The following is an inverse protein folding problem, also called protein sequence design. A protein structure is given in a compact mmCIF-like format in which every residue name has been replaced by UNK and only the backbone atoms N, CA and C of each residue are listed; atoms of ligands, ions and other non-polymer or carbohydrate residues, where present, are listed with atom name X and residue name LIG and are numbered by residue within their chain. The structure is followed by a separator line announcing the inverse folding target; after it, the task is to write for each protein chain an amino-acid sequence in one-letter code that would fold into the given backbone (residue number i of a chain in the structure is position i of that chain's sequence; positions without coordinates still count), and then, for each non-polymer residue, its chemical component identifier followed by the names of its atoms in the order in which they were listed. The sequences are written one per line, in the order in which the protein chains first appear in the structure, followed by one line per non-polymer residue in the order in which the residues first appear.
data_IF_732832975190
#
_entry.id   IF_732832975190
#
_cell.length_a   1.000
_cell.length_b   1.000
_cell.length_c   1.000
_cell.angle_alpha   90.00
_cell.angle_beta   90.00
_cell.angle_gamma   90.00
#
_symmetry.space_group_name_H-M   'P 1'
#
loop_
_entity.id
_entity.type
_entity.pdbx_description
1 polymer ?
#
# COMPACT_ATOMS: atom_id res chain seq x y z
N UNK A 1 -14.33 10.44 -17.76
CA UNK A 1 -14.04 8.88 -17.50
C UNK A 1 -13.52 8.15 -18.22
N UNK A 2 -12.21 6.93 -17.59
CA UNK A 2 -11.20 6.50 -18.41
C UNK A 2 -12.10 4.85 -18.31
N UNK A 3 -12.76 4.67 -19.10
CA UNK A 3 -13.40 3.45 -19.69
C UNK A 3 -12.45 2.05 -20.24
N UNK A 4 -10.93 2.46 -20.02
CA UNK A 4 -10.07 1.08 -20.39
C UNK A 4 -9.36 0.62 -18.90
N UNK A 5 -9.79 1.75 -17.90
CA UNK A 5 -9.50 1.27 -16.71
C UNK A 5 -10.77 0.28 -15.67
N UNK A 6 -11.94 0.59 -16.58
CA UNK A 6 -13.02 -0.61 -16.36
C UNK A 6 -13.03 -1.95 -16.98
N UNK A 7 -12.65 -1.80 -18.24
CA UNK A 7 -12.52 -2.73 -18.84
C UNK A 7 -11.26 -3.76 -18.47
N UNK A 8 -10.07 -3.57 -18.05
CA UNK A 8 -8.93 -4.12 -17.38
C UNK A 8 -9.50 -4.53 -16.10
N UNK A 9 -10.21 -4.18 -14.89
CA UNK A 9 -10.60 -4.49 -13.93
C UNK A 9 -11.80 -5.74 -14.31
N UNK A 10 -12.38 -5.90 -14.26
CA UNK A 10 -13.10 -6.52 -15.18
C UNK A 10 -12.70 -7.88 -15.19
N UNK A 11 -11.52 -8.05 -16.41
CA UNK A 11 -10.78 -9.37 -16.90
C UNK A 11 -9.72 -9.60 -16.07
N UNK A 12 -9.08 -8.73 -15.01
CA UNK A 12 -7.84 -9.05 -14.05
C UNK A 12 -9.06 -10.14 -12.53
N UNK A 13 -10.25 -9.47 -12.73
CA UNK A 13 -10.77 -9.93 -11.66
C UNK A 13 -11.57 -11.89 -11.61
N UNK A 14 -11.79 -11.81 -13.11
CA UNK A 14 -12.34 -12.89 -13.60
C UNK A 14 -10.95 -14.31 -13.50
N UNK A 15 -10.14 -13.95 -14.13
CA UNK A 15 -8.58 -14.30 -14.60
C UNK A 15 -8.15 -14.81 -13.01
N UNK A 16 -7.86 -13.72 -12.07
CA UNK A 16 -7.39 -14.58 -10.56
C UNK A 16 -8.61 -15.58 -10.23
N UNK A 17 -10.01 -15.46 -10.21
CA UNK A 17 -11.31 -16.41 -9.56
C UNK A 17 -10.73 -17.83 -10.66
N UNK A 18 -10.72 -17.59 -11.69
CA UNK A 18 -10.40 -18.64 -12.83
C UNK A 18 -8.79 -19.36 -12.36
N UNK A 19 -7.93 -18.87 -12.21
CA UNK A 19 -6.67 -19.06 -11.79
C UNK A 19 -7.28 -20.05 -10.00
N UNK A 20 -7.68 -19.73 -9.14
CA UNK A 20 -7.60 -20.40 -8.03
C UNK A 20 -8.55 -21.63 -7.84
N UNK A 21 -9.69 -21.34 -8.56
CA UNK A 21 -10.86 -22.27 -8.80
C UNK A 21 -9.98 -23.72 -9.37
N UNK A 22 -8.78 -23.45 -10.88
CA UNK A 22 -8.27 -24.27 -11.03
C UNK A 22 -7.42 -24.58 -10.28
N UNK A 23 -6.14 -23.96 -9.71
CA UNK A 23 -5.73 -24.86 -8.62
C UNK A 23 -6.09 -25.81 -8.09
N UNK A 24 -6.79 -25.29 -7.11
CA UNK A 24 -7.74 -25.80 -5.53
C UNK A 24 -8.76 -27.15 -6.64
N UNK A 25 -8.94 -27.33 -7.95
CA UNK A 25 -9.21 -28.37 -8.21
C UNK A 25 -8.16 -29.43 -8.75
N UNK A 26 -7.00 -28.69 -9.20
CA UNK A 26 -5.65 -29.53 -9.41
C UNK A 26 -5.38 -30.15 -7.68
N UNK A 27 -5.48 -29.79 -7.05
CA UNK A 27 -5.11 -30.23 -5.51
C UNK A 27 -6.26 -31.25 -4.93
N UNK A 28 -7.06 -31.10 -5.54
CA UNK A 28 -8.27 -32.23 -5.08
C UNK A 28 -8.15 -33.70 -6.35
N UNK A 29 -7.06 -33.55 -7.31
CA UNK A 29 -6.97 -34.46 -7.89
C UNK A 29 -7.98 -34.16 -9.27
N UNK A 30 -8.91 -33.01 -8.85
CA UNK A 30 -9.84 -32.95 -9.87
C UNK A 30 -9.72 -32.48 -11.15
N UNK A 31 -9.70 -32.35 -12.65
CA UNK A 31 -10.25 -31.41 -13.62
C UNK A 31 -11.03 -30.45 -13.30
N UNK A 32 -10.48 -29.14 -13.85
CA UNK A 32 -11.30 -27.45 -13.52
C UNK A 32 -12.77 -27.71 -13.31
N UNK A 33 -13.52 -28.45 -14.91
CA UNK A 33 -14.97 -28.58 -15.19
C UNK A 33 -15.66 -29.73 -14.61
N UNK A 34 -14.88 -30.26 -13.52
CA UNK A 34 -14.98 -31.46 -12.68
C UNK A 34 -15.22 -30.97 -11.09
N UNK A 35 -14.18 -29.81 -10.98
CA UNK A 35 -14.68 -29.63 -9.30
C UNK A 35 -16.04 -29.45 -9.01
N UNK A 36 -16.65 -29.74 -7.76
CA UNK A 36 -18.00 -29.47 -7.63
C UNK A 36 -17.85 -27.87 -7.06
N UNK A 37 -18.71 -26.79 -7.24
CA UNK A 37 -18.34 -25.73 -6.98
C UNK A 37 -18.68 -25.90 -5.17
N UNK A 38 -19.62 -26.71 -4.69
CA UNK A 38 -19.52 -26.68 -3.62
C UNK A 38 -18.38 -27.21 -2.57
N UNK A 39 -17.66 -28.23 -3.21
CA UNK A 39 -16.27 -28.88 -2.84
C UNK A 39 -15.13 -27.53 -2.70
N UNK A 40 -15.34 -26.58 -3.88
CA UNK A 40 -14.27 -25.60 -4.11
C UNK A 40 -14.84 -24.35 -2.54
N UNK A 41 -16.58 -24.60 -2.64
CA UNK A 41 -16.64 -23.86 -1.33
C UNK A 41 -16.37 -24.46 -0.11
N UNK A 42 -15.84 -25.65 0.54
CA UNK A 42 -15.81 -26.38 0.97
C UNK A 42 -14.51 -26.31 1.68
N UNK A 43 -13.32 -26.68 0.44
CA UNK A 43 -12.00 -26.24 0.63
C UNK A 43 -11.82 -24.63 1.40
N UNK A 44 -12.39 -23.98 0.75
CA UNK A 44 -12.15 -22.38 1.02
C UNK A 44 -12.46 -22.37 3.13
N UNK A 45 -13.58 -23.06 3.72
CA UNK A 45 -14.02 -23.27 5.22
C UNK A 45 -13.14 -24.16 5.79
N UNK A 46 -12.20 -25.17 5.29
CA UNK A 46 -10.98 -25.86 5.71
C UNK A 46 -9.65 -24.69 6.23
N UNK A 47 -9.59 -24.07 4.80
CA UNK A 47 -7.95 -23.59 4.63
C UNK A 47 -8.52 -22.37 6.13
N UNK A 48 -9.54 -21.72 6.46
CA UNK A 48 -10.29 -20.64 7.29
C UNK A 48 -9.43 -21.05 8.41
N UNK A 49 -9.46 -22.58 8.99
CA UNK A 49 -9.22 -23.16 10.19
C UNK A 49 -8.13 -23.03 10.88
N UNK A 50 -7.18 -23.38 10.18
CA UNK A 50 -5.64 -23.54 10.15
C UNK A 50 -5.11 -21.80 10.40
N UNK A 51 -5.70 -21.25 9.33
CA UNK A 51 -5.28 -19.48 9.37
C UNK A 51 -5.35 -19.07 10.86
N UNK A 52 -6.37 -19.10 11.58
CA UNK A 52 -6.27 -18.49 12.66
C UNK A 52 -5.14 -18.72 13.26
N UNK A 53 -4.68 -19.95 14.31
CA UNK A 53 -4.03 -19.78 14.81
C UNK A 53 -2.63 -19.62 14.23
N UNK A 54 -2.35 -19.76 12.54
CA UNK A 54 -1.40 -19.41 12.32
C UNK A 54 -0.88 -17.78 12.39
N UNK A 55 -1.78 -17.20 12.22
CA UNK A 55 -1.65 -15.37 12.59
C UNK A 55 -1.25 -14.90 13.67
N UNK A 56 -1.50 -15.09 14.51
CA UNK A 56 -1.25 -14.92 16.15
C UNK A 56 0.93 -14.84 15.79
N UNK A 57 1.39 -15.86 15.62
CA UNK A 57 2.64 -15.76 15.52
C UNK A 57 3.13 -15.75 14.20
N UNK A 58 2.47 -15.09 13.25
CA UNK A 58 2.87 -14.42 12.02
C UNK A 58 2.76 -12.88 11.95
N UNK A 59 1.67 -12.22 12.85
CA UNK A 59 1.62 -11.02 13.65
C UNK A 59 3.24 -10.99 14.40
N UNK A 60 3.51 -11.60 15.57
CA UNK A 60 4.89 -11.37 16.11
C UNK A 60 5.81 -11.10 15.09
N UNK A 61 6.09 -12.17 14.24
CA UNK A 61 6.80 -12.22 12.94
C UNK A 61 6.85 -11.13 12.18
N UNK A 62 6.05 -10.29 11.89
CA UNK A 62 5.41 -9.02 11.36
C UNK A 62 6.32 -7.91 11.85
N UNK A 63 6.19 -8.07 13.17
CA UNK A 63 7.29 -6.80 14.28
C UNK A 63 8.69 -6.86 13.79
N UNK A 64 8.72 -8.44 13.39
CA UNK A 64 10.55 -8.17 13.01
C UNK A 64 11.08 -7.54 11.59
N UNK A 65 10.17 -7.12 10.83
CA UNK A 65 10.55 -6.61 9.22
C UNK A 65 10.12 -5.60 9.70
N UNK A 66 9.89 -4.75 10.66
CA UNK A 66 9.73 -3.01 11.29
C UNK A 66 10.96 -2.44 11.18
N UNK A 67 11.24 -1.18 11.15
CA UNK A 67 12.62 -0.69 10.55
C UNK A 67 13.30 -0.62 11.81
N UNK A 68 15.30 -0.78 11.66
CA UNK A 68 15.86 -0.42 12.98
C UNK A 68 15.35 1.34 13.56
N UNK A 69 15.83 1.61 14.56
CA UNK A 69 15.82 2.93 14.53
C UNK A 69 16.84 3.85 14.34
N UNK A 70 16.44 5.08 13.19
CA UNK A 70 17.32 6.21 12.15
C UNK A 70 18.42 6.53 12.90
N UNK A 71 19.32 7.00 12.70
CA UNK A 71 20.69 7.92 13.17
C UNK A 71 19.49 8.90 14.08
N UNK A 72 20.34 8.78 15.15
CA UNK A 72 19.18 9.95 16.44
C UNK A 72 17.95 9.68 16.94
N UNK A 73 17.74 8.72 16.31
CA UNK A 73 16.66 8.40 16.73
C UNK A 73 16.51 7.04 18.14
N UNK A 74 15.30 6.60 18.96
CA UNK A 74 15.35 5.79 19.43
C UNK A 74 14.43 5.15 19.42
N UNK A 75 14.42 3.45 19.58
CA UNK A 75 12.96 2.71 19.88
C UNK A 75 13.14 2.13 20.81
N UNK A 76 11.64 2.05 21.14
CA UNK A 76 11.31 1.39 22.17
C UNK A 76 9.80 0.12 21.76
N UNK A 77 10.09 -1.21 22.67
CA UNK A 77 8.89 -1.86 21.93
C UNK A 77 7.17 -1.23 22.23
N UNK A 78 6.76 -1.47 21.53
CA UNK A 78 4.69 -1.06 22.12
C UNK A 78 4.89 -1.71 23.54
N UNK A 79 3.88 -0.83 24.07
CA UNK A 79 3.44 -1.57 25.74
C UNK A 79 2.43 -2.58 25.19
N UNK A 80 2.73 -3.71 25.49
CA UNK A 80 2.04 -4.73 25.39
C UNK A 80 1.78 -5.41 26.93
N UNK A 81 0.85 -5.21 27.74
CA UNK A 81 0.08 -5.95 29.41
C UNK A 81 0.45 -7.27 28.68
N UNK A 82 -0.01 -8.08 27.59
CA UNK A 82 -0.30 -9.79 27.94
C UNK A 82 -0.08 -9.98 25.90
N UNK A 83 0.21 -9.20 25.35
CA UNK A 83 0.15 -9.32 23.78
C UNK A 83 1.12 -9.68 23.07
N UNK A 84 1.68 -9.99 22.25
CA UNK A 84 2.36 -10.12 21.69
C UNK A 84 3.03 -8.86 21.06
N UNK A 85 4.54 -9.20 20.73
CA UNK A 85 5.27 -7.85 20.57
C UNK A 85 4.31 -7.47 18.85
N UNK A 86 3.41 -6.10 18.91
CA UNK A 86 2.74 -5.70 17.79
C UNK A 86 3.46 -4.41 16.85
N UNK A 87 4.67 -4.01 17.56
CA UNK A 87 5.41 -2.65 16.72
C UNK A 87 6.24 -2.04 17.75
N UNK A 88 6.44 -0.75 17.04
CA UNK A 88 8.28 -0.23 17.28
C UNK A 88 7.16 1.57 17.92
N UNK A 89 7.84 2.06 18.55
CA UNK A 89 7.81 3.26 19.30
C UNK A 89 9.14 4.22 18.86
N UNK A 90 9.36 4.97 17.62
CA UNK A 90 10.46 5.58 17.37
C UNK A 90 10.29 7.15 17.71
N UNK A 91 11.40 7.54 18.46
CA UNK A 91 11.11 8.95 18.98
C UNK A 91 12.75 9.69 19.08
N UNK A 92 12.21 11.05 18.39
CA UNK A 92 13.63 12.25 18.28
C UNK A 92 13.01 13.70 19.00
N UNK A 93 13.34 13.84 19.92
CA UNK A 93 13.33 14.66 20.66
C UNK A 93 11.82 14.61 21.24
N UNK A 94 10.67 16.07 20.62
CA UNK A 94 9.45 16.07 21.00
C UNK A 94 8.57 15.22 19.61
N UNK A 95 9.31 14.80 19.00
CA UNK A 95 8.48 13.98 17.57
C UNK A 95 8.34 12.33 17.78
N UNK A 96 7.81 11.35 17.50
CA UNK A 96 7.22 10.25 17.58
C UNK A 96 6.90 9.57 16.59
N UNK A 97 7.24 8.82 15.80
CA UNK A 97 6.29 7.60 15.40
C UNK A 97 5.77 6.85 15.78
N UNK A 98 4.91 5.84 15.85
CA UNK A 98 4.02 4.56 16.07
C UNK A 98 4.41 3.74 14.84
N UNK A 99 4.72 2.74 15.47
CA UNK A 99 4.73 2.16 13.61
C UNK A 99 4.27 0.53 13.70
N UNK A 100 3.66 0.14 13.33
CA UNK A 100 3.08 -1.66 13.73
C UNK A 100 2.77 -2.17 12.52
N UNK A 101 2.59 -3.77 12.46
CA UNK A 101 2.51 -4.82 11.71
C UNK A 101 1.63 -5.52 12.07
N UNK A 102 0.46 -5.78 11.53
CA UNK A 102 -0.81 -7.05 11.72
C UNK A 102 -0.73 -7.80 10.53
N UNK A 103 -0.92 -8.69 11.01
CA UNK A 103 -0.46 -10.24 10.15
C UNK A 103 -2.29 -10.34 9.96
N UNK A 104 -3.04 -10.49 8.88
CA UNK A 104 -4.38 -11.39 8.82
C UNK A 104 -4.74 -12.24 7.49
N UNK A 105 -4.76 -13.29 7.95
CA UNK A 105 -5.62 -13.73 6.79
C UNK A 105 -7.16 -13.32 6.69
N UNK A 106 -7.66 -13.67 5.32
CA UNK A 106 -8.73 -13.25 4.93
C UNK A 106 -9.43 -14.28 5.52
N UNK A 107 -10.55 -14.17 6.40
CA UNK A 107 -10.80 -14.67 7.27
C UNK A 107 -10.89 -15.18 8.95
N UNK A 108 -9.71 -14.56 9.31
CA UNK A 108 -9.43 -14.07 10.93
C UNK A 108 -10.46 -13.92 11.75
N UNK A 109 -11.89 -13.57 11.24
CA UNK A 109 -13.20 -13.29 11.97
C UNK A 109 -13.39 -15.30 12.00
N UNK A 110 -13.38 -15.80 13.07
CA UNK A 110 -13.23 -17.34 12.78
C UNK A 110 -14.91 -18.09 12.85
N UNK A 111 -15.87 -17.10 12.42
CA UNK A 111 -17.03 -17.51 12.05
C UNK A 111 -17.73 -17.51 10.35
N UNK A 112 -18.25 -18.08 10.06
CA UNK A 112 -18.91 -18.21 8.14
C UNK A 112 -19.37 -17.34 7.88
N UNK A 113 -19.51 -16.21 8.65
CA UNK A 113 -20.47 -14.89 7.77
C UNK A 113 -19.13 -14.60 7.42
N UNK A 114 -18.34 -14.27 8.19
CA UNK A 114 -17.25 -12.87 8.24
C UNK A 114 -16.61 -12.86 6.38
N UNK A 115 -16.32 -13.80 5.69
CA UNK A 115 -15.51 -13.48 4.22
C UNK A 115 -15.97 -12.27 3.81
N UNK A 116 -17.36 -12.19 3.20
CA UNK A 116 -17.53 -11.50 2.69
C UNK A 116 -17.77 -9.87 3.13
N UNK A 117 -18.03 -10.15 4.27
CA UNK A 117 -18.29 -8.93 4.99
C UNK A 117 -16.65 -8.00 5.50
N UNK A 118 -16.11 -8.96 6.11
CA UNK A 118 -14.58 -8.58 5.85
C UNK A 118 -14.03 -8.16 4.44
N UNK A 119 -14.19 -8.56 3.52
CA UNK A 119 -13.57 -8.64 1.92
C UNK A 119 -14.63 -6.96 1.75
N UNK A 120 -15.68 -6.35 2.47
CA UNK A 120 -16.35 -5.52 1.66
C UNK A 120 -15.38 -4.54 2.84
N UNK A 121 -15.23 -5.07 4.26
CA UNK A 121 -14.76 -4.00 5.52
C UNK A 121 -13.72 -3.56 5.04
N UNK A 122 -13.12 -4.89 4.65
CA UNK A 122 -12.03 -4.36 4.26
C UNK A 122 -10.96 -3.31 2.87
N UNK A 123 -12.37 -3.38 2.02
CA UNK A 123 -12.14 -2.50 0.70
C UNK A 123 -12.66 -0.93 1.36
N UNK A 124 -13.54 -1.33 2.15
CA UNK A 124 -13.89 0.18 2.69
C UNK A 124 -12.94 0.95 3.64
N UNK A 125 -11.42 -0.13 4.46
CA UNK A 125 -10.87 0.34 4.94
C UNK A 125 -9.99 1.29 3.85
N UNK A 126 -9.70 0.12 2.77
CA UNK A 126 -8.93 0.56 1.51
C UNK A 126 -9.02 2.06 0.67
N UNK A 127 -10.34 2.07 0.76
CA UNK A 127 -10.50 3.39 0.50
C UNK A 127 -10.66 4.75 0.92
N UNK A 128 -9.47 5.24 0.20
CA UNK A 128 -8.99 6.42 1.38
C UNK A 128 -8.28 7.36 -0.03
N UNK A 129 -7.27 8.54 -0.03
CA UNK A 129 -6.53 9.33 -0.46
C UNK A 129 -5.25 8.92 -0.60
N UNK A 130 -4.77 8.46 -1.44
CA UNK A 130 -3.42 7.64 -1.68
C UNK A 130 -2.56 8.87 -1.96
N UNK A 131 -1.51 8.52 -0.62
CA UNK A 131 -0.61 9.30 0.19
C UNK A 131 1.00 9.37 -0.71
N UNK A 132 1.22 8.10 -0.65
CA UNK A 132 3.03 7.88 -1.17
C UNK A 132 2.55 6.03 -1.74
N UNK A 133 3.67 6.02 -2.46
CA UNK A 133 4.31 3.97 -2.58
C UNK A 133 5.48 4.16 -2.08
N UNK A 134 5.74 3.05 -1.50
CA UNK A 134 6.47 3.19 -0.36
C UNK A 134 7.10 1.56 -0.47
N UNK A 135 8.21 0.83 -0.58
CA UNK A 135 8.45 -0.52 -1.01
C UNK A 135 7.40 -1.61 -1.92
N UNK A 136 6.67 -0.36 -2.97
CA UNK A 136 6.21 -1.72 -3.78
C UNK A 136 4.08 -1.27 -3.53
N UNK A 137 4.05 -1.16 -2.44
CA UNK A 137 2.98 -0.47 -1.98
C UNK A 137 2.35 0.65 -1.28
N UNK A 138 0.77 0.82 -1.52
CA UNK A 138 0.06 2.39 -1.48
C UNK A 138 0.02 2.47 -0.20
N UNK A 139 0.31 3.55 0.53
CA UNK A 139 -0.06 4.09 1.54
C UNK A 139 -1.29 4.97 1.20
N UNK A 140 -2.16 5.12 2.25
CA UNK A 140 -3.20 6.13 2.20
C UNK A 140 -3.21 7.01 3.76
N UNK A 141 -3.78 7.80 3.75
CA UNK A 141 -3.79 9.25 4.65
C UNK A 141 -5.13 8.39 5.02
N UNK A 142 -5.20 7.94 6.54
CA UNK A 142 -5.93 7.71 7.52
C UNK A 142 -7.05 8.95 8.09
N UNK A 143 -8.46 8.89 8.19
CA UNK A 143 -9.27 9.85 8.80
C UNK A 143 -8.70 10.78 9.67
N UNK A 144 -8.89 11.76 10.46
CA UNK A 144 -8.18 12.44 11.96
C UNK A 144 -8.86 11.69 12.86
N UNK A 145 -8.09 11.23 13.83
CA UNK A 145 -8.51 10.55 15.08
C UNK A 145 -8.45 9.05 14.76
N UNK A 146 -8.37 8.47 13.33
CA UNK A 146 -7.77 7.19 13.22
C UNK A 146 -6.89 6.91 14.42
N UNK A 147 -7.09 5.30 15.21
CA UNK A 147 -6.18 5.01 15.93
C UNK A 147 -5.96 5.85 17.52
N UNK A 148 -7.16 6.78 17.88
CA UNK A 148 -6.86 7.69 18.79
C UNK A 148 -5.88 6.90 20.23
N UNK A 149 -6.82 5.68 20.54
CA UNK A 149 -6.39 5.10 21.72
C UNK A 149 -4.93 4.28 21.20
N UNK A 150 -4.81 4.05 20.43
CA UNK A 150 -3.29 3.53 19.57
C UNK A 150 -2.22 4.59 20.11
N UNK A 151 -2.86 5.68 19.63
CA UNK A 151 -2.15 7.13 19.61
C UNK A 151 -1.25 7.21 21.05
N UNK A 152 -2.95 7.20 22.18
CA UNK A 152 -2.87 7.92 23.42
C UNK A 152 -1.88 6.76 24.15
N UNK A 153 -1.76 5.47 23.78
CA UNK A 153 -0.68 4.77 24.31
C UNK A 153 0.30 4.83 23.70
N UNK A 154 0.88 5.03 22.94
CA UNK A 154 1.97 5.62 22.22
C UNK A 154 2.79 6.78 23.04
N UNK A 155 2.03 7.31 23.76
CA UNK A 155 2.12 9.14 23.66
C UNK A 155 2.08 9.89 23.12
N UNK A 156 1.11 10.06 21.61
CA UNK A 156 0.90 11.01 20.91
C UNK A 156 -0.23 11.65 21.25
N UNK A 157 -0.19 12.37 22.05
CA UNK A 157 -1.50 12.56 22.70
C UNK A 157 -1.68 14.17 22.06
N UNK A 158 -0.54 14.84 21.07
CA UNK A 158 -0.79 16.11 20.04
C UNK A 158 -1.11 15.60 18.14
N UNK A 159 -2.26 16.14 17.95
CA UNK A 159 -2.59 15.83 16.62
C UNK A 159 -1.63 15.35 15.54
N UNK A 160 -1.77 14.19 15.28
CA UNK A 160 -0.70 13.09 14.75
C UNK A 160 -1.57 13.11 13.67
N UNK A 161 -0.59 12.56 12.37
CA UNK A 161 -1.01 12.32 11.31
C UNK A 161 -1.16 10.65 11.07
N UNK A 162 -1.76 9.85 10.23
CA UNK A 162 -1.72 8.64 10.43
C UNK A 162 -2.00 7.97 8.94
N UNK A 163 -1.07 7.11 8.70
CA UNK A 163 -0.94 6.91 7.76
C UNK A 163 -0.99 4.92 7.10
N UNK A 164 -1.30 4.33 6.33
CA UNK A 164 -1.76 2.72 6.68
C UNK A 164 -1.83 2.78 4.97
N UNK A 165 -1.28 0.99 4.87
CA UNK A 165 -0.90 0.43 3.66
C UNK A 165 -1.10 -0.76 4.30
N UNK A 166 -1.48 -1.59 3.07
CA UNK A 166 -1.86 -3.40 3.18
C UNK A 166 -0.99 -4.28 1.97
N UNK A 167 -0.77 -4.92 2.46
CA UNK A 167 0.26 -5.60 1.03
C UNK A 167 -0.07 -6.96 1.60
N UNK A 168 -1.01 -7.96 0.28
CA UNK A 168 -1.25 -8.96 0.04
C UNK A 168 -2.61 -8.90 -0.19
N UNK A 169 -3.37 -10.41 -0.99
CA UNK A 169 -5.00 -10.54 -1.01
C UNK A 169 -5.12 -11.12 0.02
N UNK A 170 -4.83 -12.54 -0.15
CA UNK A 170 -5.74 -13.85 0.82
C UNK A 170 -5.37 -13.82 2.22
N UNK A 171 -3.74 -13.67 2.03
CA UNK A 171 -3.25 -13.05 4.13
C UNK A 171 -2.85 -12.07 3.34
N UNK A 172 -2.77 -11.00 4.60
CA UNK A 172 -2.59 -9.26 4.54
C UNK A 172 -1.77 -8.94 5.49
N UNK A 173 -0.57 -8.06 5.07
CA UNK A 173 0.24 -7.15 6.05
C UNK A 173 -0.17 -6.42 6.12
N UNK A 174 -0.86 -5.60 7.45
CA UNK A 174 -1.51 -4.34 6.90
C UNK A 174 -0.20 -3.34 8.18
N UNK A 175 0.51 -2.85 7.29
CA UNK A 175 1.59 -1.58 8.38
C UNK A 175 0.58 -0.45 8.40
N UNK A 176 0.17 -0.28 9.72
CA UNK A 176 -0.30 1.24 10.34
C UNK A 176 1.05 2.57 11.31
N UNK A 177 1.08 3.17 10.65
CA UNK A 177 2.12 4.38 11.29
C UNK A 177 0.86 5.54 11.42
N UNK A 178 1.19 6.34 13.01
CA UNK A 178 0.83 7.24 13.51
C UNK A 178 2.11 8.02 13.79
N UNK A 179 1.73 9.29 13.49
CA UNK A 179 3.39 10.45 13.68
C UNK A 179 3.44 11.60 13.75
N UNK A 180 3.66 12.14 14.78
CA UNK A 180 4.44 13.50 15.11
C UNK A 180 5.13 14.03 14.46
N UNK A 181 5.86 13.35 13.43
CA UNK A 181 7.38 13.58 12.58
C UNK A 181 7.08 14.51 11.53
N UNK A 182 7.69 15.08 11.30
CA UNK A 182 7.78 15.48 9.52
C UNK A 182 7.36 14.23 8.79
N UNK A 183 6.90 15.12 7.77
CA UNK A 183 6.39 13.83 6.34
C UNK A 183 7.45 13.21 5.79
N UNK A 184 8.59 13.76 5.85
CA UNK A 184 10.03 13.51 5.37
C UNK A 184 10.43 12.20 6.38
N UNK A 185 10.42 12.87 7.14
CA UNK A 185 10.83 11.62 8.35
C UNK A 185 9.90 10.29 8.76
N UNK A 186 8.87 10.43 8.57
CA UNK A 186 7.94 9.56 8.31
C UNK A 186 8.12 8.48 7.34
N UNK A 187 8.46 8.96 6.01
CA UNK A 187 8.64 8.11 4.82
C UNK A 187 10.16 7.56 5.00
N UNK A 188 11.29 8.34 5.02
CA UNK A 188 12.07 8.00 5.82
C UNK A 188 12.00 6.99 6.18
N UNK A 189 11.79 6.66 7.61
CA UNK A 189 11.35 5.74 8.23
C UNK A 189 10.47 4.40 7.41
N UNK A 190 9.73 4.57 7.11
CA UNK A 190 8.86 3.67 5.72
C UNK A 190 9.62 3.15 5.21
N UNK A 191 9.87 3.98 4.47
CA UNK A 191 11.37 3.71 3.03
C UNK A 191 12.26 2.55 3.79
N UNK A 192 12.49 2.21 5.86
CA UNK A 192 13.51 1.36 5.52
C UNK A 192 13.15 0.06 6.10
N UNK A 193 11.39 0.16 5.97
CA UNK A 193 10.86 -1.58 6.25
C UNK A 193 11.57 -2.10 5.68
N UNK A 194 11.28 -3.96 6.45
CA UNK A 194 12.03 -4.87 4.96
C UNK A 194 10.57 -5.32 4.24
N UNK A 195 10.48 -4.76 3.21
CA UNK A 195 9.44 -4.84 2.44
C UNK A 195 9.29 -6.51 2.08
N UNK A 196 10.65 -6.44 1.63
CA UNK A 196 10.88 -8.38 1.14
C UNK A 196 10.53 -9.19 2.39
N UNK A 197 11.10 -8.88 3.44
CA UNK A 197 10.26 -10.12 4.80
C UNK A 197 8.85 -9.79 4.76
N UNK A 198 8.42 -8.53 4.76
CA UNK A 198 7.26 -8.75 5.11
C UNK A 198 5.86 -9.20 4.15
N UNK A 199 6.70 -9.40 2.55
CA UNK A 199 5.76 -9.94 1.59
C UNK A 199 5.90 -11.63 1.38
N UNK A 200 7.36 -11.77 1.91
CA UNK A 200 7.55 -13.45 2.60
C UNK A 200 6.99 -13.72 3.37
N UNK A 201 6.16 -13.02 3.89
CA UNK A 201 5.01 -13.64 5.24
C UNK A 201 3.75 -13.90 4.41
N UNK A 202 3.34 -13.56 3.04
CA UNK A 202 2.29 -13.70 2.82
C UNK A 202 2.93 -15.19 1.56
N UNK A 203 1.17 -16.16 1.96
CA UNK A 203 1.21 -17.51 1.05
C UNK A 203 1.29 -17.28 -0.30
N UNK A 204 0.64 -15.89 -0.39
CA UNK A 204 1.47 -15.85 -2.14
C UNK A 204 2.48 -14.51 -2.09
N UNK A 205 3.38 -14.31 -2.27
CA UNK A 205 4.30 -13.23 -1.82
C UNK A 205 4.30 -12.21 -3.49
N UNK A 206 3.54 -11.15 -3.43
CA UNK A 206 3.39 -10.24 -4.69
C UNK A 206 4.42 -10.29 -5.47
N UNK A 207 4.38 -9.86 -6.50
CA UNK A 207 4.98 -9.09 -7.81
C UNK A 207 5.53 -8.02 -7.28
N UNK A 208 6.60 -7.50 -7.65
CA UNK A 208 7.08 -5.94 -7.36
C UNK A 208 7.17 -5.00 -6.30
N UNK A 209 7.50 -6.10 -5.20
CA UNK A 209 7.41 -5.61 -3.27
C UNK A 209 8.86 -5.51 -3.38
N UNK A 210 9.09 -4.70 -2.35
CA UNK A 210 10.68 -4.56 -1.43
C UNK A 210 11.69 -4.16 -3.03
N UNK A 211 12.46 -4.95 -2.83
CA UNK A 211 14.18 -4.76 -3.57
C UNK A 211 14.02 -4.73 -5.03
N UNK A 212 12.22 -5.43 -5.47
CA UNK A 212 11.99 -5.62 -7.05
C UNK A 212 10.91 -4.33 -7.03
N UNK A 213 10.67 -3.71 -6.20
CA UNK A 213 9.44 -2.42 -6.35
C UNK A 213 10.11 -1.27 -7.09
N UNK A 214 9.18 -1.03 -8.10
CA UNK A 214 9.49 0.18 -9.38
C UNK A 214 9.89 1.49 -8.52
N UNK A 215 10.99 2.20 -8.56
CA UNK A 215 10.96 3.44 -8.19
C UNK A 215 10.23 4.76 -8.67
N UNK A 216 9.19 5.06 -8.04
CA UNK A 216 8.70 6.67 -8.57
C UNK A 216 8.66 7.55 -8.04
N UNK A 217 8.61 8.37 -9.11
CA UNK A 217 9.06 10.16 -8.64
C UNK A 217 7.55 10.55 -7.64
N UNK A 218 8.71 10.87 -6.69
CA UNK A 218 8.00 11.73 -5.43
C UNK A 218 6.47 12.54 -5.64
N UNK A 219 6.93 13.14 -7.00
CA UNK A 219 5.66 14.09 -7.90
C UNK A 219 4.68 13.08 -8.25
N UNK A 220 4.51 11.58 -8.65
CA UNK A 220 3.45 10.73 -8.65
C UNK A 220 3.41 9.90 -7.85
N UNK A 221 3.77 9.86 -6.51
CA UNK A 221 3.57 8.78 -5.64
C UNK A 221 2.30 8.54 -4.97
N UNK A 222 1.66 9.86 -5.13
CA UNK A 222 0.42 10.03 -4.23
C UNK A 222 -0.70 9.63 -5.43
N UNK A 223 -0.75 9.90 -6.90
CA UNK A 223 -1.50 9.50 -8.05
C UNK A 223 -1.43 8.28 -8.24
N UNK A 224 -0.28 7.54 -7.96
CA UNK A 224 0.21 6.42 -7.98
C UNK A 224 -0.65 5.34 -7.49
N UNK A 225 0.05 5.77 -5.65
CA UNK A 225 -1.33 5.18 -4.81
C UNK A 225 -2.71 5.36 -4.88
N UNK A 226 -3.08 6.43 -5.14
CA UNK A 226 -4.74 6.53 -5.59
C UNK A 226 -4.93 5.04 -6.73
N UNK A 227 -4.39 4.48 -7.62
CA UNK A 227 -4.21 3.82 -8.53
C UNK A 227 -4.42 2.73 -7.67
N UNK A 228 -3.22 2.10 -7.15
CA UNK A 228 -2.98 1.04 -6.41
C UNK A 228 -4.31 0.68 -5.33
N UNK A 229 -4.37 1.55 -4.56
CA UNK A 229 -5.26 1.36 -3.72
C UNK A 229 -6.83 0.92 -4.09
N UNK A 230 -7.06 1.50 -5.67
CA UNK A 230 -7.91 1.17 -6.29
C UNK A 230 -7.70 0.09 -7.01
N UNK A 231 -7.23 -0.70 -7.57
CA UNK A 231 -6.96 -1.72 -8.02
C UNK A 231 -6.69 -2.98 -7.09
N UNK A 232 -6.29 -2.36 -5.60
CA UNK A 232 -6.32 -3.57 -4.21
C UNK A 232 -8.05 -3.65 -3.98
N UNK A 233 -8.53 -2.80 -3.47
CA UNK A 233 -10.07 -2.52 -3.26
C UNK A 233 -10.46 -3.12 -4.53
N UNK A 234 -10.82 -3.17 -5.91
CA UNK A 234 -11.20 -3.52 -7.25
C UNK A 234 -10.92 -5.34 -6.66
N UNK A 235 -9.75 -6.07 -6.56
CA UNK A 235 -9.33 -7.46 -6.12
C UNK A 235 -10.12 -7.84 -4.79
N UNK A 236 -9.59 -7.21 -3.68
CA UNK A 236 -11.05 -7.56 -2.22
C UNK A 236 -11.87 -8.04 -2.63
N UNK A 237 -12.92 -6.65 -3.18
CA UNK A 237 -14.46 -7.06 -3.73
C UNK A 237 -14.40 -8.29 -4.82
N UNK A 238 -13.62 -8.59 -5.46
CA UNK A 238 -13.40 -9.86 -6.08
C UNK A 238 -13.72 -11.09 -5.34
N UNK A 239 -12.64 -11.05 -4.82
CA UNK A 239 -12.56 -12.59 -3.69
C UNK A 239 -13.77 -12.64 -2.79
N UNK A 240 -13.90 -11.55 -2.17
CA UNK A 240 -15.20 -11.67 -1.50
C UNK A 240 -16.56 -11.49 -1.78
N UNK A 241 -16.81 -12.58 -3.30
CA UNK A 241 -17.58 -12.35 -4.01
C UNK A 241 -19.20 -11.37 -3.79
N UNK A 242 -18.82 -10.35 -3.87
CA UNK A 242 -19.44 -9.18 -4.14
C UNK A 242 -19.92 -8.95 -5.29
N UNK A 243 -21.21 -8.76 -5.62
CA UNK A 243 -21.33 -8.06 -7.01
C UNK A 243 -20.98 -7.24 -7.47
N UNK A 244 -20.69 -7.49 -9.09
CA UNK A 244 -20.38 -6.58 -9.55
C UNK A 244 -21.03 -5.08 -9.83
N UNK A 245 -22.41 -5.02 -9.30
CA UNK A 245 -22.75 -3.75 -8.68
C UNK A 245 -22.61 -2.99 -7.80
N UNK A 246 -21.72 -3.77 -6.39
CA UNK A 246 -21.68 -3.36 -5.21
C UNK A 246 -20.20 -3.18 -5.63
N UNK A 247 -19.21 -3.66 -6.29
CA UNK A 247 -17.73 -3.07 -6.64
C UNK A 247 -17.96 -1.97 -7.42
N UNK A 248 -18.81 -1.34 -8.44
CA UNK A 248 -19.33 -0.31 -9.44
C UNK A 248 -19.48 0.63 -8.36
N UNK A 249 -20.48 0.51 -7.17
CA UNK A 249 -20.93 1.59 -6.29
C UNK A 249 -19.77 1.97 -5.61
N UNK A 250 -19.12 0.73 -4.52
CA UNK A 250 -17.85 1.35 -3.96
C UNK A 250 -16.96 2.16 -4.81
N UNK A 251 -16.64 1.84 -6.13
CA UNK A 251 -15.89 2.39 -7.08
C UNK A 251 -16.34 4.18 -7.49
N UNK A 252 -17.20 3.66 -7.41
CA UNK A 252 -17.87 5.44 -7.67
C UNK A 252 -18.02 5.92 -6.44
N UNK A 253 -18.07 5.30 -5.20
CA UNK A 253 -17.91 6.45 -3.83
C UNK A 253 -15.98 6.88 -3.61
N UNK A 254 -15.30 5.72 -3.78
CA UNK A 254 -13.87 6.12 -3.98
C UNK A 254 -13.51 7.13 -4.81
N UNK A 255 -14.11 7.06 -6.04
CA UNK A 255 -14.06 8.17 -7.18
C UNK A 255 -14.26 9.58 -6.48
N UNK A 256 -15.55 9.71 -6.23
CA UNK A 256 -16.04 11.10 -5.13
C UNK A 256 -15.13 11.28 -4.57
N UNK A 257 -14.90 10.57 -3.51
CA UNK A 257 -13.88 10.54 -1.76
C UNK A 257 -12.59 10.86 -2.27
N UNK A 258 -12.36 10.77 -3.45
CA UNK A 258 -10.88 11.56 -3.60
C UNK A 258 -10.70 12.84 -4.43
N UNK A 259 -12.28 12.69 -4.57
CA UNK A 259 -12.58 14.61 -5.40
C UNK A 259 -12.97 15.46 -4.14
N UNK A 260 -13.64 14.77 -3.21
CA UNK A 260 -14.32 15.36 -2.15
C UNK A 260 -13.16 15.93 -0.74
N UNK A 261 -12.66 14.59 -0.84
CA UNK A 261 -11.41 14.65 0.42
C UNK A 261 -10.35 16.33 -0.39
N UNK A 262 -9.80 16.17 -1.63
CA UNK A 262 -9.19 17.08 -1.92
C UNK A 262 -9.83 18.42 -1.47
N UNK A 263 -11.23 18.52 -1.77
CA UNK A 263 -11.79 20.22 -1.18
C UNK A 263 -11.35 20.11 -0.22
N UNK A 264 -11.54 19.40 0.93
CA UNK A 264 -12.04 19.33 2.53
C UNK A 264 -10.92 19.47 3.00
N UNK A 265 -9.40 18.83 2.65
CA UNK A 265 -8.29 19.03 3.13
C UNK A 265 -7.69 20.88 2.25
N UNK A 266 -8.35 21.06 1.55
CA UNK A 266 -7.95 22.64 0.65
C UNK A 266 -8.69 23.71 1.79
N UNK A 267 -9.81 23.16 2.08
CA UNK A 267 -10.66 24.31 3.13
C UNK A 267 -9.75 24.08 4.48
N UNK A 268 -9.73 23.05 4.65
CA UNK A 268 -9.09 23.01 6.61
C UNK A 268 -7.85 23.66 6.75
N UNK A 269 -7.36 23.45 5.12
CA UNK A 269 -5.71 24.42 5.09
C UNK A 269 -6.03 25.62 4.83
N UNK A 270 -7.27 26.09 4.38
CA UNK A 270 -7.32 27.51 4.44
C UNK A 270 -7.76 28.14 5.23
N UNK A 271 -8.36 27.53 6.57
CA UNK A 271 -8.87 28.23 7.61
C UNK A 271 -7.78 28.07 8.94
N UNK A 272 -6.55 26.81 8.37
CA UNK A 272 -5.58 27.24 9.36
C UNK A 272 -4.81 28.54 9.28
N UNK A 273 -4.59 28.89 7.69
CA UNK A 273 -3.83 30.15 7.65
C UNK A 273 -4.21 31.55 7.09
N UNK A 274 -6.07 31.54 7.04
CA UNK A 274 -6.89 32.98 7.20
C UNK A 274 -6.84 33.12 8.28
N UNK A 275 -6.20 33.73 9.60
CA UNK A 275 -6.34 34.88 10.04
C UNK A 275 -5.04 35.97 10.14
N UNK A 276 -4.98 36.36 8.91
CA UNK A 276 -4.00 37.74 9.38
C UNK A 276 -4.02 38.34 7.25
N UNK A 277 -3.82 39.29 6.98
CA UNK A 277 -4.10 40.27 5.90
C UNK A 277 -5.03 39.72 4.59
N UNK A 278 -6.12 40.28 4.74
CA UNK A 278 -7.37 40.66 3.88
C UNK A 278 -6.86 41.77 2.97
N UNK A 279 -6.22 42.93 3.89
CA UNK A 279 -6.02 44.41 3.59
C UNK A 279 -4.95 44.93 2.45
N UNK A 280 -4.27 43.78 1.67
CA UNK A 280 -2.89 43.94 1.20
C UNK A 280 -3.23 43.59 -0.43
N UNK A 281 -4.81 43.68 -0.95
CA UNK A 281 -4.31 43.29 -2.56
C UNK A 281 -5.41 44.34 -3.40
N UNK A 282 -5.28 45.20 -3.13
CA UNK A 282 -5.67 46.37 -3.98
C UNK A 282 -4.83 47.72 -4.23
N UNK A 283 -3.68 47.03 -4.34
CA UNK A 283 -3.23 47.87 -5.85
C UNK A 283 -2.00 47.74 -6.09
N UNK A 284 -1.68 47.07 -7.39
CA UNK A 284 -0.74 46.94 -7.98
C UNK A 284 -1.36 47.51 -9.64
N UNK A 285 -0.62 48.39 -10.31
CA UNK A 285 -0.80 48.56 -11.23
C UNK A 285 0.64 48.18 -12.28
N UNK A 286 0.26 47.36 -12.93
CA UNK A 286 1.16 46.33 -13.96
C UNK A 286 1.44 47.33 -15.23
N UNK A 287 2.31 47.66 -15.09
CA UNK A 287 3.26 48.39 -16.62
C UNK A 287 4.71 47.84 -16.37
N UNK A 288 4.93 46.82 -16.77
CA UNK A 288 6.43 46.16 -17.32
C UNK A 288 6.56 45.76 -19.06
N UNK A 289 6.74 46.35 -20.01
CA UNK A 289 7.44 46.72 -21.17
C UNK A 289 8.01 45.29 -21.42
N UNK A 290 8.12 44.52 -22.33
CA UNK A 290 8.46 43.50 -22.79
C UNK A 290 10.10 43.55 -23.47
N UNK A 291 10.72 43.29 -23.67
CA UNK A 291 12.29 43.41 -23.48
C UNK A 291 12.50 41.58 -24.35
N UNK A 292 13.21 41.35 -25.83
CA UNK A 292 13.09 40.07 -26.56
C UNK A 292 14.24 39.68 -25.92
N UNK A 293 14.34 38.53 -25.20
CA UNK A 293 15.73 37.77 -24.78
C UNK A 293 16.20 36.86 -26.10
N UNK A 294 17.06 36.87 -26.27
CA UNK A 294 17.28 36.15 -27.75
C UNK A 294 18.16 34.41 -27.20
N UNK A 295 17.73 33.92 -28.51
CA UNK A 295 17.56 32.64 -28.83
C UNK A 295 18.78 31.50 -28.37
N UNK A 296 18.16 30.76 -27.63
CA UNK A 296 19.69 29.87 -27.12
C UNK A 296 20.13 28.90 -28.23
N UNK A 297 21.57 28.88 -28.00
CA UNK A 297 22.40 28.41 -29.29
C UNK A 297 22.43 26.96 -29.12
N UNK A 298 22.55 25.60 -30.35
CA UNK A 298 22.42 24.49 -30.23
C UNK A 298 23.41 23.68 -29.28
N UNK A 299 22.88 23.01 -28.58
CA UNK A 299 23.65 22.10 -27.40
C UNK A 299 24.36 20.68 -28.16
N UNK A 300 25.34 20.79 -28.03
CA UNK A 300 25.84 19.31 -28.83
C UNK A 300 25.65 17.78 -28.42
N UNK A 301 25.51 17.00 -29.43
CA UNK A 301 25.49 15.70 -29.03
C UNK A 301 25.55 14.93 -28.47
N UNK A 302 25.15 13.91 -27.74
CA UNK A 302 25.64 13.15 -26.39
C UNK A 302 26.74 12.08 -27.53
N UNK A 303 27.77 12.16 -27.13
CA UNK A 303 28.92 10.90 -27.66
C UNK A 303 27.91 9.19 -27.07
N UNK A 304 27.91 8.63 -27.70
CA UNK A 304 27.49 7.58 -27.99
C UNK A 304 28.94 6.51 -26.96
N UNK A 305 28.74 5.80 -26.06
CA UNK A 305 29.63 5.09 -25.41
C UNK A 305 30.06 3.71 -26.09
N UNK A 306 30.78 3.11 -26.70
CA UNK A 306 31.06 2.01 -27.84
C UNK A 306 31.43 1.07 -26.39
N UNK A 307 30.62 0.12 -25.81
CA UNK A 307 30.83 -0.91 -25.25
C UNK A 307 31.79 -1.69 -26.00
N UNK A 308 33.00 -2.24 -25.79
CA UNK A 308 33.39 -3.48 -26.13
C UNK A 308 32.76 -5.00 -25.90
N UNK A 309 32.85 -5.88 -27.16
CA UNK A 309 32.18 -6.91 -26.39
C UNK A 309 33.26 -7.76 -25.25
N UNK A 310 32.28 -8.07 -24.09
CA UNK A 310 33.18 -8.97 -23.70
C UNK A 310 32.02 -10.42 -23.68
N UNK A 311 33.22 -11.42 -24.03
CA UNK A 311 32.54 -12.48 -24.10
C UNK A 311 32.02 -13.23 -22.84
N UNK A 312 30.77 -13.30 -22.77
CA UNK A 312 30.15 -14.03 -21.56
C UNK A 312 30.05 -15.63 -21.29
N UNK A 313 30.78 -16.63 -20.51
CA UNK A 313 30.49 -17.79 -20.07
C UNK A 313 29.83 -17.89 -19.44
N UNK A 314 28.70 -18.80 -19.43
CA UNK A 314 27.71 -18.91 -18.71
C UNK A 314 28.03 -20.25 -18.03
N UNK A 315 28.40 -20.06 -16.23
CA UNK A 315 28.82 -21.94 -15.30
C UNK A 315 27.49 -22.27 -15.14
N UNK A 316 27.01 -23.38 -15.67
CA UNK A 316 26.23 -24.22 -15.07
C UNK A 316 26.59 -25.81 -14.97
N UNK A 317 26.21 -25.70 -14.07
CA UNK A 317 26.46 -27.14 -12.79
C UNK A 317 26.85 -28.35 -14.07
N UNK A 318 26.63 -28.21 -15.21
CA UNK A 318 26.99 -29.59 -15.54
C UNK A 318 27.50 -28.99 -17.40
N UNK A 319 28.91 -28.87 -18.08
CA UNK A 319 29.88 -28.67 -18.24
C UNK A 319 29.44 -26.83 -19.29
N UNK A 320 30.99 -26.29 -19.59
CA UNK A 320 30.88 -25.27 -20.14
C UNK A 320 30.97 -25.53 -22.01
N UNK A 321 29.48 -24.24 -22.16
CA UNK A 321 29.75 -23.66 -23.40
C UNK A 321 29.96 -23.20 -23.68
N UNK A 322 31.30 -22.26 -24.72
CA UNK A 322 31.40 -20.87 -25.05
C UNK A 322 31.50 -21.11 -26.49
N UNK A 323 30.33 -20.47 -27.07
CA UNK A 323 30.45 -20.07 -28.73
C UNK A 323 31.26 -19.02 -29.19
N UNK A 324 32.21 -19.73 -30.66
CA UNK A 324 32.88 -18.55 -31.02
C UNK A 324 32.06 -17.72 -32.10
#
# INVERSE_FOLDING_TARGET
MNYFAIGFGAVALTTVVAIDYANQANIAGAAPGSYPASAYMQSFAARWSDACDAQSDATAAAAAYLPPAPEGWTRTAWPTEDAPLRGWIYRQGDTAVALWADYQTVGSDCGASGGIMAGLAHAAKVAGTGWAVIGGTAYRHLPAGSHAEEATSAGLDAGYDAAQTTIGFDDMVTLTALSTASESALRSLLAAADYDGLNGLLSTPLPLMGSDAPVIATANEAKAADVLLALQAGVLLANGGADLDAVTAARIGVLKAGSAGRAQIALEGSVRHGAANVDALNNRDDTSTDEPTAAPEPRSKPQRLTLSGGKSCLEGSASRFCRD
#
